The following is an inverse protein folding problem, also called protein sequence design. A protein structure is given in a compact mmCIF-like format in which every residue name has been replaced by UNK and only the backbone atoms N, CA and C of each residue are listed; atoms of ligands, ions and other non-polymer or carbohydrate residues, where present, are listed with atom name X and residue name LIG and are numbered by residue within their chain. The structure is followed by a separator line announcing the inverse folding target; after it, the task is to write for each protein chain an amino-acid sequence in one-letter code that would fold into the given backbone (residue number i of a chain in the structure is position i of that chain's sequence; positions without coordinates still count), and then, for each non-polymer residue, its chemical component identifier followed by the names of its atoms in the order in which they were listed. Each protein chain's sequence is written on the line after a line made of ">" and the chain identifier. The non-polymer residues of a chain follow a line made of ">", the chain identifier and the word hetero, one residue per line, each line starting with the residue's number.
data_IF_988933990185
#
_entry.id   IF_988933990185
#
_cell.length_a   1.000
_cell.length_b   1.000
_cell.length_c   1.000
_cell.angle_alpha   90.00
_cell.angle_beta   90.00
_cell.angle_gamma   90.00
#
_symmetry.space_group_name_H-M   'P 1'
#
loop_
_entity.id
_entity.type
_entity.pdbx_description
1 polymer ?
#
# COMPACT_ATOMS: atom_id res chain seq x y z
N UNK A 1 16.56 -11.00 1.53
CA UNK A 1 16.36 -9.81 0.61
C UNK A 1 17.00 -9.47 -0.38
N UNK A 2 18.55 -9.12 -0.17
CA UNK A 2 19.59 -8.22 -0.98
C UNK A 2 19.53 -9.40 -2.11
N UNK A 3 19.23 -10.65 -2.33
CA UNK A 3 19.08 -11.36 -3.70
C UNK A 3 18.41 -11.47 -4.24
N UNK A 4 17.11 -11.14 -3.67
CA UNK A 4 15.45 -11.29 -4.45
C UNK A 4 15.43 -9.81 -5.10
N UNK A 5 15.85 -8.44 -4.24
CA UNK A 5 15.75 -7.31 -4.84
C UNK A 5 16.48 -7.44 -6.49
N UNK A 6 17.71 -7.24 -5.85
CA UNK A 6 18.96 -7.44 -6.97
C UNK A 6 18.48 -8.61 -8.94
N UNK A 7 17.47 -9.61 -8.40
CA UNK A 7 17.30 -9.79 -9.78
C UNK A 7 15.89 -9.89 -10.18
N UNK A 8 15.18 -8.36 -9.05
CA UNK A 8 13.78 -8.02 -9.34
C UNK A 8 14.27 -6.47 -10.01
N UNK A 9 15.80 -6.50 -9.87
CA UNK A 9 16.02 -4.81 -10.30
C UNK A 9 15.78 -4.41 -11.58
N UNK A 10 16.18 -5.61 -12.03
CA UNK A 10 16.00 -5.35 -14.27
C UNK A 10 14.38 -4.66 -14.65
N UNK A 11 13.53 -5.13 -13.83
CA UNK A 11 12.04 -4.81 -13.84
C UNK A 11 11.48 -4.08 -12.73
N UNK A 12 12.29 -3.12 -11.94
CA UNK A 12 11.58 -2.18 -10.99
C UNK A 12 10.63 -1.23 -11.84
N UNK A 13 11.19 -0.92 -13.35
CA UNK A 13 10.39 0.05 -14.83
C UNK A 13 9.23 -0.23 -14.34
N UNK A 14 9.10 -1.50 -15.14
CA UNK A 14 8.03 -2.51 -15.41
C UNK A 14 6.94 -2.71 -14.52
N UNK A 15 7.57 -2.73 -12.68
CA UNK A 15 6.48 -3.52 -11.97
C UNK A 15 5.90 -1.83 -11.72
N UNK A 16 6.77 -0.85 -11.69
CA UNK A 16 6.43 0.83 -11.37
C UNK A 16 5.31 1.31 -12.29
N UNK A 17 5.04 1.05 -13.69
CA UNK A 17 4.53 0.80 -15.28
C UNK A 17 3.22 0.58 -14.47
N UNK A 18 3.18 -0.97 -14.45
CA UNK A 18 2.30 -1.95 -14.10
C UNK A 18 1.31 -1.66 -13.30
N UNK A 19 2.21 -0.75 -11.91
CA UNK A 19 1.48 -0.38 -10.65
C UNK A 19 0.82 0.79 -10.98
N UNK A 20 1.11 1.92 -11.57
CA UNK A 20 0.15 2.94 -12.02
C UNK A 20 -1.10 2.56 -12.80
N UNK A 21 -1.16 1.50 -13.68
CA UNK A 21 -1.87 1.14 -14.22
C UNK A 21 -2.98 0.53 -13.57
N UNK A 22 -2.67 -0.20 -12.67
CA UNK A 22 -3.66 -0.76 -11.86
C UNK A 22 -3.76 -0.05 -10.57
N UNK A 23 -3.37 0.57 -9.81
CA UNK A 23 -3.61 1.23 -8.71
C UNK A 23 -3.15 2.58 -8.75
N UNK A 24 -4.42 3.16 -8.40
CA UNK A 24 -4.62 4.38 -8.41
C UNK A 24 -4.29 5.23 -6.85
N UNK A 25 -3.44 5.79 -7.12
CA UNK A 25 -2.86 6.03 -5.50
C UNK A 25 -3.35 7.38 -4.86
N UNK A 26 -4.14 7.67 -5.80
CA UNK A 26 -4.27 9.71 -5.33
C UNK A 26 -6.09 8.96 -4.82
N UNK A 27 -6.75 7.84 -5.37
CA UNK A 27 -7.62 7.52 -4.71
C UNK A 27 -7.73 6.82 -3.32
N UNK A 28 -6.57 6.08 -3.40
CA UNK A 28 -6.69 5.89 -1.96
C UNK A 28 -5.63 6.86 -0.80
N UNK A 29 -5.54 7.89 -1.35
CA UNK A 29 -4.93 8.66 -0.79
C UNK A 29 -6.35 10.05 0.00
N UNK A 30 -7.39 9.98 -0.98
CA UNK A 30 -8.51 10.35 -0.94
C UNK A 30 -9.56 9.60 0.24
N UNK A 31 -9.39 7.96 0.12
CA UNK A 31 -10.21 7.36 0.36
C UNK A 31 -9.81 7.13 2.02
N UNK A 32 -8.41 7.16 2.35
CA UNK A 32 -8.06 6.86 3.70
C UNK A 32 -7.90 8.35 4.12
N UNK A 33 -7.95 9.03 3.51
CA UNK A 33 -7.64 10.79 3.79
C UNK A 33 -6.66 10.97 4.25
N UNK A 34 -5.84 10.89 3.59
CA UNK A 34 -4.11 10.94 3.78
C UNK A 34 -3.33 12.33 3.88
N UNK A 35 -4.02 13.13 3.03
CA UNK A 35 -4.00 14.52 2.51
C UNK A 35 -3.85 15.33 3.37
N UNK A 36 -4.93 14.95 4.87
CA UNK A 36 -5.04 15.46 6.71
C UNK A 36 -3.84 16.11 6.78
N UNK A 37 -3.05 17.19 7.48
CA UNK A 37 -2.12 16.95 8.46
C UNK A 37 -2.80 17.05 9.85
N UNK A 38 -3.77 16.52 10.31
CA UNK A 38 -4.20 15.90 11.44
C UNK A 38 -3.82 14.67 11.83
N UNK A 39 -3.16 14.89 12.95
CA UNK A 39 -3.27 13.21 13.71
C UNK A 39 -4.35 12.10 13.94
N UNK A 40 -4.77 12.65 14.52
CA UNK A 40 -6.61 11.60 14.70
C UNK A 40 -6.98 11.21 13.24
N UNK A 41 -7.21 11.94 12.43
CA UNK A 41 -7.52 11.95 10.79
C UNK A 41 -6.26 10.69 10.29
N UNK A 42 -4.98 10.62 10.47
CA UNK A 42 -4.39 10.10 9.85
C UNK A 42 -3.87 8.66 10.77
N UNK A 43 -4.29 8.78 12.06
CA UNK A 43 -4.36 7.44 12.82
C UNK A 43 -5.53 6.64 12.51
N UNK A 44 -6.86 7.01 12.43
CA UNK A 44 -7.63 6.56 12.01
C UNK A 44 -7.77 5.93 10.29
N UNK A 45 -7.35 6.39 9.45
CA UNK A 45 -6.55 5.76 8.22
C UNK A 45 -5.73 4.98 8.60
N UNK A 46 -4.41 5.28 9.10
CA UNK A 46 -3.22 4.06 9.37
C UNK A 46 -4.20 2.73 9.99
N UNK A 47 -5.58 2.98 10.76
CA UNK A 47 -6.01 1.45 10.92
C UNK A 47 -6.87 1.32 9.81
N UNK A 48 -7.38 2.00 8.74
CA UNK A 48 -8.60 1.16 8.14
C UNK A 48 -7.73 0.60 6.97
N UNK A 49 -6.06 1.07 6.94
CA UNK A 49 -5.36 0.71 5.98
C UNK A 49 -4.86 -0.69 6.43
N UNK A 50 -4.77 -0.84 7.86
CA UNK A 50 -4.40 -2.12 8.69
C UNK A 50 -5.58 -3.30 8.24
N UNK A 51 -6.71 -2.85 8.22
CA UNK A 51 -8.14 -3.68 8.24
C UNK A 51 -7.87 -4.12 6.76
N UNK A 52 -7.82 -3.13 5.46
CA UNK A 52 -7.92 -3.54 4.11
C UNK A 52 -6.52 -4.41 3.91
N UNK A 53 -5.87 -4.19 4.61
CA UNK A 53 -4.48 -5.25 4.37
C UNK A 53 -4.78 -6.68 4.75
N UNK A 54 -5.92 -6.92 5.96
CA UNK A 54 -5.89 -8.27 6.14
C UNK A 54 -7.15 -8.67 5.16
N UNK A 55 -7.72 -7.89 4.58
CA UNK A 55 -8.87 -8.09 3.40
C UNK A 55 -7.85 -8.88 2.54
N UNK A 56 -6.96 -8.02 1.92
CA UNK A 56 -6.20 -8.36 0.79
C UNK A 56 -5.48 -9.27 0.66
N UNK A 57 -4.67 -9.83 1.74
CA UNK A 57 -4.33 -10.78 2.40
C UNK A 57 -5.05 -11.78 2.15
N UNK A 58 -6.52 -11.98 2.38
CA UNK A 58 -7.10 -13.60 2.13
C UNK A 58 -7.40 -13.73 1.00
N UNK A 59 -8.16 -12.59 0.13
CA UNK A 59 -8.61 -12.00 -1.23
C UNK A 59 -7.55 -12.83 -2.08
N UNK A 60 -5.99 -12.29 -2.32
CA UNK A 60 -5.10 -12.53 -2.66
C UNK A 60 -4.81 -14.44 -2.38
N UNK A 61 -4.88 -14.47 -1.23
CA UNK A 61 -4.94 -16.34 -0.95
C UNK A 61 -6.65 -16.73 -2.13
N UNK A 62 -7.02 -16.59 -1.95
CA UNK A 62 -8.39 -16.96 -2.67
C UNK A 62 -8.62 -16.99 -4.40
N UNK A 63 -7.83 -16.05 -4.67
CA UNK A 63 -7.40 -16.07 -6.05
C UNK A 63 -6.47 -16.71 -6.50
N UNK A 64 -5.56 -17.13 -5.93
CA UNK A 64 -4.56 -17.79 -6.19
C UNK A 64 -4.66 -19.72 -6.12
N UNK A 65 -5.61 -19.70 -4.57
CA UNK A 65 -6.58 -21.07 -4.88
C UNK A 65 -7.74 -21.23 -5.74
N UNK A 66 -8.20 -20.53 -6.64
CA UNK A 66 -9.15 -20.16 -7.76
C UNK A 66 -8.72 -20.79 -9.01
N UNK A 67 -7.03 -20.45 -8.69
CA UNK A 67 -5.86 -20.50 -10.18
C UNK A 67 -6.54 -19.22 -11.10
N UNK A 68 -6.81 -18.23 -10.17
CA UNK A 68 -7.03 -16.50 -11.18
C UNK A 68 -5.86 -15.56 -10.68
N UNK A 69 -4.76 -16.15 -11.75
CA UNK A 69 -3.22 -14.98 -11.59
C UNK A 69 -3.60 -14.01 -11.44
N UNK A 70 -4.31 -13.50 -12.85
CA UNK A 70 -4.53 -12.05 -12.94
C UNK A 70 -4.68 -10.74 -11.62
N UNK A 71 -6.23 -11.30 -11.26
CA UNK A 71 -6.86 -11.29 -9.72
C UNK A 71 -5.51 -11.03 -9.02
N UNK A 72 -4.76 -12.45 -8.62
CA UNK A 72 -4.22 -12.25 -7.23
C UNK A 72 -2.79 -11.52 -7.47
N UNK A 73 -2.40 -11.33 -8.77
CA UNK A 73 -1.19 -10.20 -9.33
C UNK A 73 -1.90 -8.67 -9.18
N UNK A 74 -3.23 -8.25 -9.48
CA UNK A 74 -4.04 -6.85 -9.17
C UNK A 74 -3.84 -6.69 -7.51
N UNK A 75 -4.36 -7.65 -7.01
CA UNK A 75 -4.21 -7.90 -5.88
C UNK A 75 -3.20 -7.43 -4.63
N UNK A 76 -2.27 -7.69 -5.15
CA UNK A 76 -0.45 -7.92 -4.67
C UNK A 76 -0.36 -6.64 -4.30
N UNK A 77 -0.03 -5.95 -5.73
CA UNK A 77 -0.05 -4.58 -6.37
C UNK A 77 -0.70 -3.83 -5.64
N UNK A 78 -1.76 -3.32 -5.33
CA UNK A 78 -3.04 -3.37 -4.28
C UNK A 78 -1.86 -3.12 -2.90
N UNK A 79 -1.70 -4.26 -2.74
CA UNK A 79 -1.09 -4.15 -0.85
C UNK A 79 -0.02 -3.75 -0.95
N UNK A 80 0.88 -4.11 -1.74
CA UNK A 80 2.48 -3.49 -1.97
C UNK A 80 2.00 -1.65 -2.01
N UNK A 81 0.68 -0.88 -2.62
CA UNK A 81 0.46 0.24 -2.49
C UNK A 81 0.40 0.96 -1.14
N UNK A 82 -0.90 0.11 -0.32
CA UNK A 82 -1.20 0.44 0.60
C UNK A 82 -0.17 0.38 1.61
N UNK A 83 0.99 -0.67 1.18
CA UNK A 83 1.74 -0.99 2.73
C UNK A 83 2.95 0.32 2.52
N UNK A 84 2.79 0.88 1.29
CA UNK A 84 4.19 2.26 1.23
C UNK A 84 3.06 3.13 1.77
N UNK A 85 2.01 3.38 1.42
CA UNK A 85 1.27 4.78 1.96
C UNK A 85 1.14 4.52 3.48
N UNK A 86 0.80 3.57 4.45
CA UNK A 86 0.75 3.23 5.67
C UNK A 86 2.41 3.55 5.99
N UNK A 87 3.08 3.42 5.08
CA UNK A 87 5.04 3.52 5.94
C UNK A 87 5.34 5.02 6.00
N UNK A 88 4.21 5.94 5.12
CA UNK A 88 5.01 7.03 4.48
C UNK A 88 3.75 7.91 5.96
N UNK A 89 2.47 7.39 6.08
CA UNK A 89 1.62 8.29 6.83
C UNK A 89 1.71 7.47 8.00
N UNK A 90 2.65 6.82 8.45
CA UNK A 90 3.41 6.30 9.89
C UNK A 90 4.89 7.70 10.15
N UNK A 91 5.48 7.91 9.10
CA UNK A 91 6.30 8.94 8.90
C UNK A 91 5.61 9.86 9.69
N UNK A 92 4.79 10.52 9.03
CA UNK A 92 4.02 12.06 8.46
C UNK A 92 3.91 12.18 10.17
N UNK A 93 2.58 10.91 10.76
CA UNK A 93 2.15 11.27 12.09
C UNK A 93 3.42 11.34 13.12
N UNK A 94 4.63 10.66 13.28
CA UNK A 94 5.81 11.01 13.63
C UNK A 94 6.46 12.40 13.98
N UNK A 95 6.57 12.54 13.10
CA UNK A 95 6.61 14.08 12.50
C UNK A 95 6.21 15.07 13.35
N UNK A 96 4.65 15.03 12.66
CA UNK A 96 3.77 16.21 13.70
C UNK A 96 3.74 15.90 15.41
N UNK A 97 3.82 14.75 15.59
CA UNK A 97 3.88 14.87 16.75
C UNK A 97 5.19 15.47 17.76
N UNK A 98 6.40 14.88 17.03
CA UNK A 98 7.41 15.28 17.09
C UNK A 98 7.69 17.11 17.19
N UNK A 99 7.07 17.92 16.11
CA UNK A 99 7.23 19.65 15.71
C UNK A 99 6.18 20.11 16.99
N UNK A 100 5.03 19.54 17.31
CA UNK A 100 4.14 19.99 18.63
C UNK A 100 4.35 19.72 19.91
N UNK A 101 5.84 19.83 20.17
CA UNK A 101 6.90 20.04 21.46
C UNK A 101 7.52 20.91 21.28
#
# INVERSE_FOLDING_TARGET
>A
MAKLEAELEPYADRIAELKSEIVNRDELIEHFKLNMDDVATLEEGLKQMFDRVGMLQNAIVSARNSGDKKEAFELELELIEIRELRNETLARVKELKNGAQ
#
